data_IF_015619677201
#
_entry.id   IF_015619677201
#
_cell.length_a   1.000
_cell.length_b   1.000
_cell.length_c   1.000
_cell.angle_alpha   90.00
_cell.angle_beta   90.00
_cell.angle_gamma   90.00
#
_symmetry.space_group_name_H-M   'P 1'
#
loop_
_entity.id
_entity.type
_entity.pdbx_description
1 polymer ?
#
# COMPACT_ATOMS: atom_id res chain seq x y z
N UNK A 1 2.15 0.69 -9.59
CA UNK A 1 2.65 -0.36 -9.05
C UNK A 1 3.62 -0.49 -9.32
N UNK A 2 4.82 -1.77 -8.76
CA UNK A 2 6.49 -1.78 -9.05
C UNK A 2 6.96 -2.94 -9.34
N UNK A 3 7.50 -3.31 -9.54
CA UNK A 3 8.52 -4.34 -9.79
C UNK A 3 9.95 -4.63 -10.09
N UNK A 4 10.41 -5.22 -9.04
CA UNK A 4 11.79 -5.83 -8.77
C UNK A 4 12.30 -7.35 -8.57
N UNK A 5 13.60 -7.92 -8.25
CA UNK A 5 14.07 -8.68 -8.10
C UNK A 5 15.48 -8.41 -7.41
N UNK A 6 15.68 -9.51 -6.41
CA UNK A 6 16.73 -9.12 -6.09
C UNK A 6 18.21 -10.22 -6.28
N UNK A 7 17.51 -11.44 -7.40
CA UNK A 7 18.57 -11.75 -8.09
C UNK A 7 18.77 -10.86 -9.75
N UNK A 8 20.24 -10.80 -9.43
CA UNK A 8 20.34 -9.87 -10.77
C UNK A 8 20.65 -10.42 -12.01
N UNK A 9 20.89 -12.51 -11.84
CA UNK A 9 20.85 -13.29 -13.34
C UNK A 9 19.49 -13.00 -14.38
N UNK A 10 18.39 -12.63 -12.99
CA UNK A 10 16.95 -12.37 -14.02
C UNK A 10 16.73 -10.63 -14.22
N UNK A 11 17.84 -10.15 -13.95
CA UNK A 11 17.57 -8.62 -14.06
C UNK A 11 17.36 -8.16 -15.48
N UNK A 12 17.69 -8.98 -16.62
CA UNK A 12 17.29 -8.94 -17.86
C UNK A 12 16.16 -9.15 -18.00
N UNK A 13 15.30 -9.84 -17.80
CA UNK A 13 14.54 -10.83 -18.02
C UNK A 13 13.30 -9.76 -17.26
N UNK A 14 13.61 -9.60 -16.04
CA UNK A 14 12.56 -8.65 -15.16
C UNK A 14 12.33 -7.01 -15.98
N UNK A 15 13.90 -6.76 -16.32
CA UNK A 15 13.50 -5.43 -17.00
C UNK A 15 12.53 -5.28 -18.37
N UNK A 16 12.51 -6.30 -19.18
CA UNK A 16 11.53 -6.07 -20.06
C UNK A 16 10.05 -6.60 -19.81
N UNK A 17 10.05 -7.54 -18.92
CA UNK A 17 8.30 -7.41 -18.41
C UNK A 17 7.84 -5.85 -17.67
N UNK A 18 9.17 -5.34 -17.14
CA UNK A 18 9.00 -4.39 -16.37
C UNK A 18 8.16 -3.32 -17.64
N UNK A 19 9.29 -3.40 -18.27
CA UNK A 19 8.89 -2.36 -19.83
C UNK A 19 7.71 -2.87 -20.15
N UNK A 20 7.03 -3.57 -20.22
CA UNK A 20 5.63 -3.73 -20.89
C UNK A 20 4.47 -3.13 -20.04
N UNK A 21 4.94 -3.01 -18.85
CA UNK A 21 4.21 -2.13 -17.69
C UNK A 21 4.24 -0.98 -17.86
N UNK A 22 5.07 0.02 -18.26
CA UNK A 22 5.88 1.36 -18.63
C UNK A 22 6.40 1.42 -17.32
N UNK A 23 6.80 0.51 -16.98
CA UNK A 23 7.48 0.82 -15.10
C UNK A 23 8.71 0.41 -15.39
N UNK A 24 9.94 0.97 -14.35
CA UNK A 24 11.50 0.99 -13.96
C UNK A 24 11.67 0.08 -13.16
N UNK A 25 12.20 -1.32 -13.56
CA UNK A 25 12.18 -2.53 -12.28
C UNK A 25 13.50 -2.43 -11.39
N UNK A 26 12.76 -2.61 -10.20
CA UNK A 26 14.02 -2.07 -9.25
C UNK A 26 14.97 -3.68 -8.83
N UNK A 27 16.27 -3.35 -9.05
CA UNK A 27 17.05 -4.48 -8.95
C UNK A 27 17.96 -4.45 -8.48
N UNK A 28 17.70 -4.96 -6.89
CA UNK A 28 18.77 -4.83 -5.54
C UNK A 28 18.45 -5.92 -4.99
N UNK A 29 19.24 -6.22 -4.24
CA UNK A 29 19.48 -6.71 -2.53
C UNK A 29 19.36 -6.35 -1.44
N UNK A 30 19.29 -4.98 -1.56
CA UNK A 30 19.05 -3.98 0.26
C UNK A 30 17.47 -4.04 -0.01
N UNK A 31 17.16 -4.60 1.10
CA UNK A 31 15.87 -4.28 1.20
C UNK A 31 15.75 -3.10 2.10
N UNK A 32 16.66 -1.98 2.23
CA UNK A 32 16.12 -0.64 2.66
C UNK A 32 15.46 0.19 1.26
N UNK A 33 16.08 -0.36 0.14
CA UNK A 33 15.81 0.33 -1.22
C UNK A 33 14.38 -0.15 -1.49
N UNK A 34 14.49 -1.40 -0.84
CA UNK A 34 12.54 -2.20 -1.56
C UNK A 34 12.30 -1.64 -0.56
N UNK A 35 12.12 -1.38 0.33
CA UNK A 35 11.26 -0.81 1.54
C UNK A 35 11.14 0.62 0.92
N UNK A 36 11.84 1.10 0.62
CA UNK A 36 11.87 2.82 0.31
C UNK A 36 10.97 2.86 -1.18
N UNK A 37 11.24 1.93 -1.72
CA UNK A 37 10.69 2.35 -3.16
C UNK A 37 8.96 1.28 -2.65
N UNK A 38 8.46 0.74 -1.77
CA UNK A 38 7.19 0.24 -1.47
C UNK A 38 6.23 1.66 -0.78
N UNK A 39 7.28 2.11 -0.11
CA UNK A 39 6.74 3.32 0.70
C UNK A 39 6.23 4.15 -0.17
N UNK A 40 7.17 4.60 -1.39
CA UNK A 40 6.95 5.59 -2.66
C UNK A 40 5.73 5.22 -3.10
N UNK A 41 5.99 4.01 -3.65
CA UNK A 41 4.40 3.08 -4.76
C UNK A 41 3.11 3.52 -3.47
N UNK A 42 3.23 2.98 -2.23
CA UNK A 42 1.93 3.00 -1.48
C UNK A 42 0.97 2.16 -1.97
N UNK A 43 1.14 0.64 -2.48
CA UNK A 43 0.38 -0.69 -2.80
C UNK A 43 -0.35 -0.39 -1.88
N UNK A 44 -1.60 -1.25 -2.39
CA UNK A 44 -2.58 -2.07 -1.68
C UNK A 44 -2.34 -3.58 -1.44
N UNK A 45 -1.61 -4.00 -1.49
CA UNK A 45 -1.16 -5.45 -1.58
C UNK A 45 0.37 -5.59 -1.97
N UNK A 46 1.09 -5.87 -1.48
CA UNK A 46 2.49 -6.53 -1.78
C UNK A 46 2.53 -8.03 -2.17
N UNK A 47 3.10 -8.46 -3.07
CA UNK A 47 3.77 -9.71 -3.63
C UNK A 47 5.26 -9.87 -3.49
N UNK A 48 5.84 -10.82 -2.71
CA UNK A 48 6.92 -10.56 -2.20
C UNK A 48 7.76 -12.03 -1.69
N UNK A 49 8.44 -11.47 -0.96
CA UNK A 49 9.53 -12.59 0.24
C UNK A 49 8.97 -12.44 1.74
N UNK A 50 9.44 -13.37 2.19
CA UNK A 50 9.56 -13.07 4.06
C UNK A 50 9.80 -11.73 4.58
N UNK A 51 10.66 -11.16 3.75
CA UNK A 51 11.26 -9.32 4.12
C UNK A 51 10.23 -8.86 3.77
N UNK A 52 9.53 -8.81 2.35
CA UNK A 52 8.40 -7.66 2.20
C UNK A 52 7.47 -8.23 3.41
N UNK A 53 7.14 -9.03 4.11
CA UNK A 53 5.90 -9.34 4.67
C UNK A 53 6.14 -8.25 6.06
N UNK A 54 7.46 -8.25 6.31
CA UNK A 54 7.90 -7.52 7.49
C UNK A 54 7.91 -6.01 7.23
N UNK A 55 8.17 -5.52 6.09
CA UNK A 55 8.13 -4.01 5.20
C UNK A 55 6.37 -4.03 5.54
N UNK A 56 5.56 -4.97 4.50
CA UNK A 56 3.86 -4.75 5.08
C UNK A 56 3.37 -4.31 6.19
N UNK A 57 3.99 -5.16 6.80
CA UNK A 57 3.54 -4.76 8.50
C UNK A 57 3.68 -3.80 9.06
N UNK A 58 4.94 -3.37 8.39
CA UNK A 58 5.31 -2.11 9.74
C UNK A 58 4.30 -1.08 8.65
N UNK A 59 4.72 -1.02 7.40
CA UNK A 59 3.90 0.37 6.32
C UNK A 59 1.99 0.15 6.97
N UNK A 60 1.18 -1.11 7.11
CA UNK A 60 0.29 -1.18 7.28
C UNK A 60 -0.49 -2.23 5.94
N UNK A 61 0.43 -2.90 5.41
CA UNK A 61 0.66 -3.06 3.80
C UNK A 61 -0.64 -4.49 4.06
N UNK A 62 -1.22 -4.98 2.98
CA UNK A 62 -1.34 -6.33 3.00
C UNK A 62 -0.20 -6.59 2.18
N UNK A 63 0.25 -8.27 2.34
CA UNK A 63 1.48 -8.85 1.70
C UNK A 63 0.74 -10.88 1.67
N UNK A 64 1.37 -11.20 0.66
CA UNK A 64 1.53 -12.31 0.28
C UNK A 64 2.90 -12.75 -0.03
N UNK A 65 3.41 -14.15 0.44
CA UNK A 65 4.99 -14.49 0.28
C UNK A 65 4.53 -15.22 -1.48
N UNK A 66 5.42 -14.51 -2.34
CA UNK A 66 5.30 -15.68 -3.78
C UNK A 66 6.68 -15.94 -3.63
N UNK A 67 7.72 -16.24 -3.40
CA UNK A 67 9.09 -16.47 -3.69
C UNK A 67 9.61 -16.13 -2.20
N UNK A 68 11.50 -17.04 -2.42
CA UNK A 68 11.98 -17.29 -1.09
C UNK A 68 12.94 -15.90 -1.22
N UNK A 69 13.60 -15.66 -0.42
CA UNK A 69 13.65 -16.20 0.95
C UNK A 69 12.48 -16.18 1.90
N UNK A 70 11.58 -17.66 2.44
CA UNK A 70 10.53 -17.72 2.95
C UNK A 70 10.61 -18.42 4.91
N UNK A 71 9.87 -18.49 5.40
CA UNK A 71 9.49 -19.14 6.77
C UNK A 71 9.07 -20.67 6.85
N UNK A 72 8.75 -20.59 7.69
CA UNK A 72 8.06 -23.12 8.08
C UNK A 72 6.96 -22.58 7.41
N UNK A 73 5.90 -21.22 7.82
CA UNK A 73 4.80 -21.11 7.28
C UNK A 73 4.10 -21.61 5.76
N UNK A 74 6.22 -21.46 4.81
CA UNK A 74 5.38 -21.47 3.27
C UNK A 74 5.71 -23.04 2.97
N UNK A 75 6.44 -23.67 3.78
CA UNK A 75 6.17 -25.44 3.48
C UNK A 75 5.02 -25.74 4.83
N UNK A 76 3.75 -25.81 3.77
CA UNK A 76 2.74 -26.47 5.00
C UNK A 76 2.82 -27.93 3.91
N UNK A 77 2.16 -28.32 5.22
CA UNK A 77 1.55 -29.86 4.86
C UNK A 77 0.94 -30.21 3.78
N UNK A 78 -0.15 -29.31 3.43
CA UNK A 78 -0.82 -29.73 2.82
C UNK A 78 0.01 -29.27 1.24
N UNK A 79 -1.10 -30.17 0.33
CA UNK A 79 -1.22 -30.01 -1.59
C UNK A 79 -0.52 -28.09 -1.58
N UNK A 80 0.15 -27.78 -1.84
CA UNK A 80 -0.02 -26.09 -2.44
C UNK A 80 1.06 -26.15 -3.75
N UNK A 81 0.66 -26.70 -4.72
CA UNK A 81 1.78 -25.89 -5.46
C UNK A 81 1.38 -24.61 -6.03
N UNK A 82 2.38 -23.68 -6.82
CA UNK A 82 2.48 -23.04 -7.51
C UNK A 82 2.22 -23.13 -9.30
N UNK A 83 2.60 -24.50 -9.48
CA UNK A 83 3.22 -24.18 -11.23
C UNK A 83 1.42 -24.95 -11.56
N UNK A 84 0.85 -25.50 -12.44
CA UNK A 84 -0.03 -25.91 -13.23
C UNK A 84 -1.37 -25.60 -13.04
N UNK A 85 -2.92 -26.10 -13.16
CA UNK A 85 -3.96 -25.66 -13.06
C UNK A 85 -4.10 -25.59 -11.78
N UNK A 86 -3.66 -26.74 -10.46
CA UNK A 86 -3.81 -26.43 -9.38
C UNK A 86 -3.45 -25.15 -8.43
N UNK A 87 -2.17 -25.31 -9.16
CA UNK A 87 -1.32 -23.91 -8.62
C UNK A 87 -1.99 -22.61 -8.82
N UNK A 88 -2.52 -22.44 -9.93
CA UNK A 88 -3.71 -21.01 -9.95
C UNK A 88 -4.57 -21.69 -9.01
N UNK A 89 -5.18 -21.88 -8.51
CA UNK A 89 -6.00 -22.00 -8.05
C UNK A 89 -5.62 -21.75 -6.23
N UNK A 90 -4.47 -22.35 -5.92
CA UNK A 90 -3.32 -21.78 -4.52
C UNK A 90 -3.08 -20.62 -4.81
N UNK A 91 -2.80 -19.74 -5.82
CA UNK A 91 -2.39 -18.47 -6.42
C UNK A 91 -3.62 -17.84 -5.74
N UNK A 92 -4.46 -17.98 -6.51
CA UNK A 92 -5.68 -17.09 -6.62
C UNK A 92 -6.07 -16.69 -4.94
N UNK A 93 -5.96 -17.98 -4.04
CA UNK A 93 -6.92 -18.01 -2.70
C UNK A 93 -5.50 -17.06 -1.85
N UNK A 94 -4.68 -17.40 -2.08
CA UNK A 94 -3.35 -17.19 -1.44
C UNK A 94 -2.69 -15.30 -1.76
N UNK A 95 -3.48 -14.99 -2.49
CA UNK A 95 -3.38 -13.93 -3.58
C UNK A 95 -4.26 -12.61 -2.75
N UNK A 96 -5.17 -12.91 -2.94
CA UNK A 96 -6.73 -12.48 -2.57
C UNK A 96 -7.40 -12.41 -1.18
N UNK A 97 -6.49 -13.43 -0.27
CA UNK A 97 -7.31 -13.40 1.05
C UNK A 97 -6.42 -12.33 2.08
N UNK A 98 -4.87 -11.52 1.56
CA UNK A 98 -5.12 -10.52 2.43
C UNK A 98 -5.79 -9.40 2.29
N UNK A 99 -6.73 -9.34 1.52
CA UNK A 99 -7.45 -8.38 0.91
C UNK A 99 -8.39 -8.19 1.64
N UNK A 100 -8.82 -6.65 2.33
CA UNK A 100 -10.10 -6.82 2.83
C UNK A 100 -10.97 -7.29 1.97
N UNK A 101 -12.24 -7.78 2.33
CA UNK A 101 -13.03 -8.21 1.50
C UNK A 101 -14.26 -6.97 1.57
N UNK A 102 -14.57 -6.91 -0.02
CA UNK A 102 -15.63 -6.00 -0.36
C UNK A 102 -16.60 -5.05 0.34
N UNK A 103 -17.53 -6.46 1.50
CA UNK A 103 -17.96 -6.22 1.93
C UNK A 103 -17.31 -4.96 2.95
N UNK A 104 -16.40 -5.33 3.85
CA UNK A 104 -15.47 -5.04 4.92
C UNK A 104 -15.09 -3.55 4.61
N UNK A 105 -14.46 -3.41 3.24
CA UNK A 105 -14.37 -1.90 2.70
C UNK A 105 -15.48 -1.24 2.81
N UNK A 106 -16.28 -1.61 2.47
CA UNK A 106 -17.76 -1.05 2.19
C UNK A 106 -18.58 -0.47 3.84
N UNK A 107 -18.32 -1.27 4.47
CA UNK A 107 -18.51 -0.79 5.70
C UNK A 107 -17.80 0.02 6.75
N UNK A 108 -16.34 -0.06 6.57
CA UNK A 108 -15.09 0.83 6.90
C UNK A 108 -16.10 2.29 6.20
N UNK A 109 -16.19 2.52 5.05
CA UNK A 109 -16.06 3.93 4.31
C UNK A 109 -17.61 4.42 4.93
N UNK A 110 -18.54 3.04 5.87
CA UNK A 110 -20.27 3.42 6.14
C UNK A 110 -19.95 3.61 7.54
N UNK A 111 -19.17 3.22 8.11
CA UNK A 111 -19.12 3.40 9.92
C UNK A 111 -18.01 3.70 10.26
N UNK A 112 -17.29 4.34 9.67
CA UNK A 112 -16.00 5.46 10.25
C UNK A 112 -15.86 5.39 11.68
N UNK A 113 -16.99 6.19 12.68
CA UNK A 113 -17.10 6.09 14.13
C UNK A 113 -17.76 5.66 14.72
N UNK A 114 -17.47 3.84 14.03
CA UNK A 114 -18.25 2.95 14.63
C UNK A 114 -17.01 2.56 15.50
N UNK A 115 -17.08 1.91 17.19
CA UNK A 115 -15.74 1.52 18.19
C UNK A 115 -15.38 -0.06 17.26
N UNK A 116 -16.24 -0.33 16.76
CA UNK A 116 -15.66 -1.82 16.31
C UNK A 116 -15.13 -2.14 15.17
N UNK A 117 -15.95 -0.79 13.99
CA UNK A 117 -15.30 -1.20 12.48
C UNK A 117 -14.40 -0.12 11.69
N UNK A 118 -13.43 0.61 12.66
CA UNK A 118 -12.50 1.75 12.00
C UNK A 118 -11.22 1.23 11.45
N UNK A 119 -10.59 2.26 10.53
CA UNK A 119 -9.72 2.34 10.07
C UNK A 119 -8.58 1.74 10.49
N UNK A 120 -8.29 1.49 12.14
CA UNK A 120 -7.21 1.13 12.27
C UNK A 120 -7.23 -0.45 12.45
N UNK A 121 -8.91 -0.84 12.27
CA UNK A 121 -9.32 -2.64 12.81
C UNK A 121 -8.25 -3.15 12.15
N UNK A 122 -7.65 -3.80 10.65
CA UNK A 122 -7.38 -4.40 9.89
C UNK A 122 -8.23 -5.38 9.38
N UNK A 123 -8.14 -6.34 8.92
CA UNK A 123 -9.09 -7.29 8.15
C UNK A 123 -9.95 -8.08 9.12
N UNK A 124 -10.94 -7.91 9.54
CA UNK A 124 -11.82 -8.93 10.10
C UNK A 124 -11.49 -10.94 10.15
N UNK A 125 -11.14 -11.51 8.79
CA UNK A 125 -10.91 -12.47 8.91
C UNK A 125 -9.83 -13.15 9.22
N UNK A 126 -8.59 -12.27 8.95
CA UNK A 126 -7.11 -12.28 10.59
C UNK A 126 -7.97 -12.08 11.86
N UNK A 127 -8.02 -12.94 12.55
CA UNK A 127 -8.41 -12.96 14.20
C UNK A 127 -7.41 -12.37 14.82
N UNK A 128 -7.16 -11.15 14.34
CA UNK A 128 -5.97 -10.02 15.16
C UNK A 128 -6.34 -9.11 16.10
N UNK A 129 -6.15 -9.08 17.22
CA UNK A 129 -6.72 -8.09 17.82
C UNK A 129 -6.30 -6.55 17.73
N UNK A 130 -7.29 -5.83 17.67
CA UNK A 130 -6.92 -4.23 17.79
C UNK A 130 -5.70 -4.21 18.05
N UNK A 131 -5.00 -3.27 17.32
CA UNK A 131 -3.98 -2.77 17.87
C UNK A 131 -4.50 -1.54 19.06
N UNK A 132 -4.19 -1.40 19.84
CA UNK A 132 -4.19 -0.19 20.50
C UNK A 132 -4.04 1.29 19.82
N UNK A 133 -4.55 2.14 19.45
CA UNK A 133 -4.57 3.73 18.94
C UNK A 133 -3.48 4.13 19.96
N UNK A 134 -2.26 4.76 19.18
CA UNK A 134 -1.36 5.68 19.82
C UNK A 134 -1.87 6.93 20.43
N UNK A 135 -1.98 7.04 21.49
CA UNK A 135 -2.35 8.50 21.67
C UNK A 135 -1.53 9.76 21.17
N UNK A 136 -2.28 10.50 20.73
CA UNK A 136 -1.73 12.10 20.03
C UNK A 136 -0.96 12.83 21.06
N UNK A 137 0.31 12.34 20.03
CA UNK A 137 1.10 13.62 20.98
C UNK A 137 1.01 14.66 20.18
N UNK A 138 0.63 16.01 20.96
CA UNK A 138 0.83 17.64 20.58
C UNK A 138 2.38 17.83 19.35
N UNK A 139 2.24 18.20 18.39
CA UNK A 139 2.96 18.55 17.46
C UNK A 139 3.58 19.78 17.91
N UNK A 140 4.96 19.77 18.24
CA UNK A 140 5.81 21.09 18.40
C UNK A 140 5.35 21.96 17.28
N UNK A 141 5.26 23.66 17.44
CA UNK A 141 5.45 24.47 16.21
C UNK A 141 6.81 24.00 15.19
N UNK A 142 5.87 23.95 14.10
CA UNK A 142 6.83 23.94 12.84
C UNK A 142 7.56 24.81 12.07
N UNK A 143 8.31 24.83 12.26
CA UNK A 143 9.61 26.22 11.33
C UNK A 143 9.01 26.43 10.22
N UNK A 144 8.82 27.20 9.35
CA UNK A 144 8.64 27.48 7.82
C UNK A 144 9.64 27.02 6.71
N UNK A 145 9.63 25.97 6.16
CA UNK A 145 10.38 25.61 5.11
C UNK A 145 9.08 25.36 4.12
N UNK A 146 9.20 26.16 2.95
CA UNK A 146 8.17 26.32 1.57
C UNK A 146 6.95 24.98 1.33
N UNK A 147 7.06 24.56 2.35
CA UNK A 147 5.99 22.58 2.60
C UNK A 147 4.45 23.61 1.72
N UNK A 148 3.97 22.94 1.23
CA UNK A 148 2.65 22.09 0.61
C UNK A 148 1.89 22.48 1.80
N UNK A 149 0.82 23.40 1.78
CA UNK A 149 -0.16 23.82 2.97
C UNK A 149 -1.53 22.45 2.67
N UNK A 150 -2.14 21.64 3.71
CA UNK A 150 -3.56 21.14 3.41
C UNK A 150 -4.30 22.19 4.35
N UNK A 151 -5.28 22.71 3.93
CA UNK A 151 -6.33 23.20 4.17
C UNK A 151 -6.92 22.30 4.89
N UNK A 152 -7.53 22.71 6.27
CA UNK A 152 -8.22 21.45 7.62
C UNK A 152 -9.74 21.26 7.00
N UNK A 153 -10.37 21.78 6.12
CA UNK A 153 -11.15 20.86 5.13
C UNK A 153 -10.83 19.74 4.41
N UNK A 154 -9.30 20.18 3.82
CA UNK A 154 -8.76 19.04 3.15
C UNK A 154 -8.21 17.90 3.43
N UNK A 155 -7.90 18.42 4.67
CA UNK A 155 -7.41 16.96 5.30
C UNK A 155 -8.20 15.98 5.95
N UNK A 156 -9.71 16.87 6.17
CA UNK A 156 -11.16 16.17 6.67
C UNK A 156 -10.81 15.08 5.61
N UNK A 157 -11.44 16.07 4.35
CA UNK A 157 -12.01 15.60 3.01
C UNK A 157 -10.65 14.08 2.61
N UNK A 158 -9.76 14.12 2.95
CA UNK A 158 -8.44 13.09 2.40
C UNK A 158 -8.96 12.16 3.61
N UNK A 159 -8.95 12.42 4.94
CA UNK A 159 -9.52 11.30 5.54
C UNK A 159 -10.85 10.34 5.36
N UNK A 160 -11.45 10.75 4.78
CA UNK A 160 -12.88 10.38 3.66
C UNK A 160 -11.86 9.50 2.48
N UNK A 161 -10.80 9.36 2.40
CA UNK A 161 -10.34 8.21 1.27
C UNK A 161 -10.16 7.32 2.19
N UNK A 162 -10.40 5.88 2.10
CA UNK A 162 -10.24 4.63 2.66
C UNK A 162 -8.67 4.61 2.78
N UNK A 163 -8.07 4.16 4.23
CA UNK A 163 -6.35 3.91 4.69
C UNK A 163 -5.86 3.55 3.56
N UNK A 164 -6.09 2.37 2.88
CA UNK A 164 -4.77 1.67 1.90
C UNK A 164 -4.74 2.47 0.46
N UNK A 165 -5.49 3.67 0.67
CA UNK A 165 -5.60 4.39 -0.68
C UNK A 165 -5.82 6.21 -0.86
N UNK A 166 -5.28 6.50 0.41
CA UNK A 166 -5.13 7.40 1.15
C UNK A 166 -3.75 8.02 0.89
N UNK A 167 -2.62 7.49 1.16
CA UNK A 167 -1.43 7.54 0.77
C UNK A 167 -1.22 7.91 -0.41
N UNK A 168 -1.54 7.06 -1.38
CA UNK A 168 -1.53 7.80 -2.69
C UNK A 168 -2.09 8.74 -3.18
N UNK A 169 -3.78 9.07 -2.74
CA UNK A 169 -4.48 10.03 -2.96
C UNK A 169 -3.70 11.11 -2.26
N UNK A 170 -2.97 11.46 -1.54
CA UNK A 170 -2.10 12.25 -1.00
C UNK A 170 -1.21 12.86 -1.62
N UNK A 171 -0.14 11.47 -2.05
CA UNK A 171 1.08 11.98 -2.87
C UNK A 171 0.45 12.90 -4.45
N UNK A 172 -0.81 11.96 -5.11
CA UNK A 172 -0.85 12.59 -6.33
C UNK A 172 -2.15 13.81 -6.53
N UNK A 173 -2.34 14.24 -4.61
CA UNK A 173 -2.43 15.48 -4.78
C UNK A 173 -1.50 16.57 -4.63
N UNK A 174 -0.75 16.23 -4.00
CA UNK A 174 1.13 17.02 -3.69
C UNK A 174 1.45 17.54 -4.84
N UNK A 175 1.79 16.37 -5.51
CA UNK A 175 2.51 16.07 -7.09
C UNK A 175 2.02 17.25 -7.74
N UNK A 176 0.25 16.86 -7.65
CA UNK A 176 -0.67 17.86 -8.84
C UNK A 176 -0.74 19.57 -8.46
N UNK A 177 -0.65 19.77 -7.20
CA UNK A 177 -0.65 21.03 -6.55
C UNK A 177 0.78 22.11 -6.74
N UNK A 178 1.66 20.67 -6.66
CA UNK A 178 3.39 21.38 -7.02
C UNK A 178 3.26 21.78 -8.84
N UNK A 179 2.99 20.95 -9.85
CA UNK A 179 2.91 20.65 -10.96
C UNK A 179 2.22 22.15 -11.37
N UNK A 180 1.03 22.79 -10.61
CA UNK A 180 0.54 23.87 -10.93
C UNK A 180 0.79 25.20 -10.37
N UNK A 181 1.89 25.36 -8.98
CA UNK A 181 2.12 26.11 -8.16
C UNK A 181 1.04 26.38 -7.78
N UNK A 182 0.13 25.49 -7.18
CA UNK A 182 -0.77 25.69 -5.78
C UNK A 182 -0.05 25.11 -4.70
N UNK A 183 0.41 26.29 -3.92
CA UNK A 183 0.43 26.12 -2.47
C UNK A 183 -0.21 25.72 -0.96
N UNK A 184 -1.39 26.27 -1.60
CA UNK A 184 -2.60 25.45 -1.11
C UNK A 184 -3.37 24.69 -1.56
N UNK A 185 -3.42 23.74 -0.66
CA UNK A 185 -3.96 22.06 -1.07
C UNK A 185 -5.52 22.43 -0.54
N UNK A 186 -6.44 22.63 -1.14
CA UNK A 186 -7.72 23.27 -0.96
C UNK A 186 -9.01 21.53 -0.73
N UNK A 187 -10.00 21.35 -0.94
CA UNK A 187 -10.90 20.29 -1.75
C UNK A 187 -10.92 20.53 -2.84
N UNK A 188 -11.14 21.53 -3.48
CA UNK A 188 -10.72 21.66 -4.82
C UNK A 188 -9.55 21.41 -5.77
N UNK A 189 -8.73 21.34 -5.24
CA UNK A 189 -7.48 21.27 -5.70
C UNK A 189 -7.19 19.26 -5.70
N UNK A 190 -7.97 18.47 -4.01
CA UNK A 190 -7.76 17.63 -4.10
C UNK A 190 -9.07 16.60 -5.15
N UNK A 191 -9.86 16.86 -5.80
CA UNK A 191 -11.15 16.70 -6.65
C UNK A 191 -10.36 16.97 -7.68
N UNK A 192 -9.93 17.80 -7.97
CA UNK A 192 -9.05 18.60 -9.55
C UNK A 192 -7.91 17.13 -9.38
N UNK A 193 -7.20 17.06 -8.64
CA UNK A 193 -5.87 15.86 -8.79
C UNK A 193 -6.92 14.51 -8.85
N UNK A 194 -7.99 14.23 -8.09
CA UNK A 194 -8.53 13.07 -8.05
C UNK A 194 -8.68 12.46 -9.59
N UNK A 195 -9.37 13.93 -10.43
CA UNK A 195 -10.18 13.81 -12.13
C UNK A 195 -8.89 13.60 -12.61
N UNK A 196 -7.81 14.50 -12.59
CA UNK A 196 -6.40 14.16 -13.53
C UNK A 196 -6.15 12.94 -13.23
N UNK A 197 -5.66 12.19 -12.16
CA UNK A 197 -4.98 10.77 -12.20
C UNK A 197 -6.16 9.47 -12.00
N UNK A 198 -7.53 9.60 -12.29
CA UNK A 198 -8.44 8.89 -12.81
C UNK A 198 -8.88 8.68 -14.31
N UNK A 199 -7.96 9.31 -15.29
CA UNK A 199 -7.82 9.08 -16.65
C UNK A 199 -6.82 7.88 -16.86
#
# INVERSE_FOLDING_TARGET
VGMGCYNREQARALRAAAADYGLTALITDDYLEVEAAIADVAPELILGTQMERHIGKRLGIPCAVISAPVHVQDFPARYSPQMGFEGANVIFDTWVHPLVMGLEEHLLTMFREDFEFHDAAGPSHHGAKASARPEEQAKPPETEIATLHWTADAELELKKIPFFVRGKAKRNTETFASDRGVRAISIDTLYEAKAHYAR
#
